data_IF_919656844573
#
_entry.id   IF_919656844573
#
_cell.length_a   1.000
_cell.length_b   1.000
_cell.length_c   1.000
_cell.angle_alpha   90.00
_cell.angle_beta   90.00
_cell.angle_gamma   90.00
#
_symmetry.space_group_name_H-M   'P 1'
#
loop_
_entity.id
_entity.type
_entity.pdbx_description
1 polymer ?
#
# COMPACT_ATOMS: atom_id res chain seq x y z
N UNK A 1 56.27 -24.19 7.22
CA UNK A 1 57.08 -23.63 6.17
C UNK A 1 56.12 -22.52 4.96
N UNK A 2 55.87 -21.42 5.36
CA UNK A 2 56.63 -20.29 4.54
C UNK A 2 56.33 -20.06 2.85
N UNK A 3 55.80 -19.79 2.47
CA UNK A 3 55.64 -17.98 2.98
C UNK A 3 54.65 -17.07 2.31
N UNK A 4 54.34 -15.89 2.93
CA UNK A 4 53.57 -14.89 1.94
C UNK A 4 53.76 -14.18 0.97
N UNK A 5 53.23 -13.42 0.15
CA UNK A 5 54.01 -12.35 -0.57
C UNK A 5 53.03 -11.32 -0.23
N UNK A 6 53.33 -10.53 0.30
CA UNK A 6 53.54 -8.73 0.56
C UNK A 6 53.24 -7.68 -0.68
N UNK A 7 52.41 -7.28 -1.02
CA UNK A 7 52.16 -5.92 -1.24
C UNK A 7 52.33 -4.62 -0.73
N UNK A 8 53.00 -3.83 -0.25
CA UNK A 8 52.60 -2.64 0.49
C UNK A 8 53.11 -1.87 -0.64
N UNK A 9 52.05 -0.65 -0.63
CA UNK A 9 52.30 0.54 -1.25
C UNK A 9 51.10 1.78 -0.80
N UNK A 10 51.73 2.31 0.41
CA UNK A 10 51.47 3.35 0.50
C UNK A 10 51.66 5.12 0.11
N UNK A 11 50.21 5.51 -0.15
CA UNK A 11 50.34 7.18 -0.21
C UNK A 11 50.35 8.14 0.50
N UNK A 12 50.41 8.55 0.93
CA UNK A 12 49.92 9.35 2.62
C UNK A 12 49.45 10.90 1.44
N UNK A 13 47.90 10.79 1.70
CA UNK A 13 47.34 12.14 2.29
C UNK A 13 47.53 13.52 1.10
N UNK A 14 46.84 13.75 0.28
CA UNK A 14 46.53 15.16 0.24
C UNK A 14 45.07 15.59 0.99
N UNK A 15 44.42 15.96 2.38
CA UNK A 15 43.15 16.42 2.35
C UNK A 15 42.61 17.58 2.17
N UNK A 16 41.75 18.01 1.73
CA UNK A 16 41.10 19.21 1.01
C UNK A 16 39.87 19.15 2.23
N UNK A 17 39.75 21.06 2.69
CA UNK A 17 38.99 21.08 3.49
C UNK A 17 37.35 20.71 3.41
N UNK A 18 36.60 20.29 4.12
CA UNK A 18 35.26 19.74 4.11
C UNK A 18 34.35 20.86 5.28
N UNK A 19 33.99 21.72 4.13
CA UNK A 19 32.81 22.68 4.73
C UNK A 19 31.80 21.89 5.43
N UNK A 20 31.66 21.55 6.50
CA UNK A 20 30.71 21.03 7.48
C UNK A 20 29.52 22.03 7.45
N UNK A 21 28.80 22.45 6.53
CA UNK A 21 27.09 22.70 6.79
C UNK A 21 26.41 21.78 7.76
N UNK A 22 25.88 22.63 9.05
CA UNK A 22 25.14 21.86 10.03
C UNK A 22 23.73 21.39 9.47
N UNK A 23 23.28 20.09 8.86
CA UNK A 23 21.60 19.54 8.71
C UNK A 23 21.55 19.86 10.29
N UNK A 24 20.13 20.89 10.75
CA UNK A 24 19.22 20.96 11.64
C UNK A 24 18.36 19.89 11.05
N UNK A 25 18.81 18.92 12.14
CA UNK A 25 17.27 17.42 12.31
C UNK A 25 16.43 18.70 13.19
N UNK A 26 15.15 19.21 12.83
CA UNK A 26 14.44 19.76 13.85
C UNK A 26 13.17 18.12 13.90
N UNK A 27 13.54 17.71 15.15
CA UNK A 27 12.64 17.08 15.72
C UNK A 27 11.31 17.33 16.27
N UNK A 28 10.91 17.68 15.75
CA UNK A 28 9.31 18.61 16.47
C UNK A 28 8.57 17.36 17.58
N UNK A 29 9.23 17.62 18.87
CA UNK A 29 8.65 16.54 19.79
C UNK A 29 7.81 17.87 20.64
N UNK A 30 6.14 17.35 20.38
CA UNK A 30 5.25 18.10 21.33
C UNK A 30 5.19 17.64 22.12
N UNK A 31 5.88 18.80 23.89
CA UNK A 31 5.95 18.83 25.10
C UNK A 31 4.86 19.37 25.41
N UNK A 32 3.68 18.80 26.17
CA UNK A 32 2.60 19.47 26.69
C UNK A 32 3.01 19.36 28.23
N UNK A 33 3.41 21.26 28.46
CA UNK A 33 3.50 21.31 30.22
C UNK A 33 1.68 21.90 30.49
N UNK A 34 1.27 20.66 31.61
CA UNK A 34 -0.03 21.08 32.10
C UNK A 34 -0.17 22.39 32.45
N UNK A 35 -1.22 22.91 32.48
CA UNK A 35 -2.14 24.78 33.37
C UNK A 35 -3.00 23.88 33.79
N UNK A 36 -2.78 23.86 35.50
CA UNK A 36 -4.20 23.90 36.25
C UNK A 36 -4.80 25.32 36.23
N UNK A 37 -6.26 24.81 36.04
CA UNK A 37 -7.43 25.43 37.30
C UNK A 37 -8.90 24.98 36.47
N UNK A 38 -9.31 24.77 37.99
CA UNK A 38 -11.01 25.38 37.73
C UNK A 38 -12.14 24.47 37.15
N UNK A 39 -12.51 23.46 38.38
CA UNK A 39 -13.78 22.94 37.60
C UNK A 39 -14.90 23.27 37.81
N UNK A 40 -15.76 23.50 36.90
CA UNK A 40 -17.57 23.47 36.86
C UNK A 40 -17.41 22.00 35.80
N UNK A 41 -18.50 21.76 36.49
CA UNK A 41 -19.48 20.39 36.06
C UNK A 41 -21.06 20.95 35.57
N UNK A 42 -20.51 21.01 33.93
CA UNK A 42 -21.67 20.87 33.00
C UNK A 42 -22.07 19.14 32.50
N UNK A 43 -23.16 19.33 31.97
CA UNK A 43 -23.61 17.81 32.14
C UNK A 43 -23.41 17.41 30.58
N UNK A 44 -23.17 15.98 29.97
CA UNK A 44 -23.03 15.61 28.77
C UNK A 44 -24.73 15.51 28.13
N UNK A 45 -24.86 16.55 27.22
CA UNK A 45 -25.50 16.53 26.18
C UNK A 45 -25.03 16.00 24.74
N UNK A 46 -25.56 14.84 24.52
CA UNK A 46 -25.32 14.24 23.33
C UNK A 46 -25.63 15.15 22.10
N UNK A 47 -24.46 15.67 20.95
CA UNK A 47 -24.69 16.39 19.92
C UNK A 47 -25.11 15.62 18.65
N UNK A 48 -26.36 15.96 18.10
CA UNK A 48 -26.85 15.50 17.43
C UNK A 48 -26.25 14.93 15.90
N UNK A 49 -26.72 13.95 15.45
CA UNK A 49 -26.31 12.86 14.33
C UNK A 49 -27.26 13.77 13.70
N UNK A 50 -26.23 14.42 13.33
CA UNK A 50 -26.96 15.94 11.76
C UNK A 50 -26.83 14.84 10.54
N UNK A 51 -27.94 14.37 10.16
CA UNK A 51 -28.30 13.22 8.92
C UNK A 51 -27.71 13.81 7.68
N UNK A 52 -26.87 12.90 7.18
CA UNK A 52 -26.88 12.48 6.32
C UNK A 52 -26.81 11.02 5.86
N UNK A 53 -28.08 10.25 5.83
CA UNK A 53 -28.45 8.81 5.45
C UNK A 53 -28.60 9.05 4.44
N UNK A 54 -27.17 8.68 3.42
CA UNK A 54 -27.14 8.24 2.17
C UNK A 54 -26.85 7.10 2.30
N UNK A 55 -28.04 5.84 2.56
CA UNK A 55 -28.06 4.67 2.35
C UNK A 55 -27.14 4.13 1.50
N UNK A 56 -25.64 3.74 0.98
CA UNK A 56 -25.10 3.33 0.34
C UNK A 56 -26.10 1.89 0.38
N UNK A 57 -26.45 2.01 -1.46
CA UNK A 57 -26.87 0.39 -1.64
C UNK A 57 -26.24 0.01 -2.82
N UNK A 58 -26.40 -1.17 -3.19
CA UNK A 58 -25.56 -1.69 -4.64
C UNK A 58 -26.36 -1.33 -5.74
N UNK A 59 -26.09 -1.40 -7.20
CA UNK A 59 -26.73 -0.81 -8.27
C UNK A 59 -27.64 -1.91 -8.07
N UNK A 60 -29.04 -1.18 -9.38
CA UNK A 60 -30.08 -2.19 -9.13
C UNK A 60 -29.82 -3.51 -10.21
N UNK A 61 -30.24 -4.60 -9.10
CA UNK A 61 -29.55 -5.78 -10.44
C UNK A 61 -28.63 -6.43 -9.95
N UNK A 62 -27.86 -5.72 -8.95
CA UNK A 62 -26.15 -6.07 -8.80
C UNK A 62 -26.00 -7.64 -8.55
N UNK A 63 -25.26 -8.65 -9.10
CA UNK A 63 -24.53 -9.76 -8.38
C UNK A 63 -22.99 -9.78 -8.86
N UNK A 64 -22.65 -10.10 -7.52
CA UNK A 64 -21.37 -10.60 -7.62
C UNK A 64 -20.44 -11.57 -9.10
N UNK A 65 -19.59 -10.81 -9.72
CA UNK A 65 -19.08 -12.19 -10.71
C UNK A 65 -18.72 -13.18 -9.99
N UNK A 66 -19.22 -14.49 -10.53
CA UNK A 66 -18.32 -15.81 -10.52
C UNK A 66 -16.43 -15.33 -10.66
N UNK A 67 -15.79 -15.96 -10.12
CA UNK A 67 -14.24 -15.41 -10.18
C UNK A 67 -13.73 -16.55 -10.89
N UNK A 68 -12.86 -15.79 -11.97
CA UNK A 68 -12.42 -16.67 -13.11
C UNK A 68 -10.94 -16.19 -13.18
N UNK A 69 -10.00 -17.66 -12.41
CA UNK A 69 -8.41 -17.54 -12.43
C UNK A 69 -8.34 -17.30 -13.58
N UNK A 70 -7.06 -15.70 -13.40
CA UNK A 70 -6.55 -15.27 -14.52
C UNK A 70 -7.20 -14.76 -15.78
N UNK A 71 -8.73 -14.50 -15.54
CA UNK A 71 -9.42 -13.90 -16.58
C UNK A 71 -9.28 -12.28 -16.75
N UNK A 72 -8.52 -12.08 -18.43
CA UNK A 72 -9.18 -10.39 -18.48
C UNK A 72 -10.04 -10.80 -19.29
N UNK A 73 -10.71 -9.29 -18.99
CA UNK A 73 -12.11 -9.02 -20.06
C UNK A 73 -11.66 -8.75 -21.10
N UNK A 74 -12.11 -8.70 -22.41
CA UNK A 74 -11.65 -8.66 -23.29
C UNK A 74 -11.39 -7.23 -23.66
N UNK A 75 -12.22 -6.30 -22.94
CA UNK A 75 -12.37 -4.65 -23.10
C UNK A 75 -10.84 -4.31 -22.38
N UNK A 76 -10.49 -4.93 -21.15
CA UNK A 76 -9.10 -4.36 -20.28
C UNK A 76 -8.29 -4.82 -20.87
N UNK A 77 -7.74 -5.77 -21.95
CA UNK A 77 -6.44 -6.25 -22.43
C UNK A 77 -5.31 -4.90 -22.36
N UNK A 78 -5.83 -4.17 -22.90
CA UNK A 78 -4.93 -2.73 -23.06
C UNK A 78 -4.85 -2.35 -21.34
N UNK A 79 -5.36 -2.22 -20.70
CA UNK A 79 -5.14 -1.91 -19.45
C UNK A 79 -4.53 -2.43 -18.45
N UNK A 80 -4.72 -3.97 -18.77
CA UNK A 80 -3.83 -4.69 -18.28
C UNK A 80 -2.54 -4.72 -18.70
N UNK A 81 -2.38 -4.71 -19.91
CA UNK A 81 -1.26 -4.71 -20.39
C UNK A 81 -0.35 -3.48 -19.78
N UNK A 82 -1.01 -1.96 -20.02
CA UNK A 82 0.00 -1.09 -19.71
C UNK A 82 -0.03 -0.82 -18.10
N UNK A 83 -1.09 -1.62 -17.18
CA UNK A 83 -0.23 -1.76 -16.04
C UNK A 83 0.51 -2.78 -15.74
N UNK A 84 0.64 -3.45 -16.40
CA UNK A 84 1.63 -4.84 -15.96
C UNK A 84 3.34 -4.25 -16.60
N UNK A 85 3.53 -3.14 -16.72
CA UNK A 85 4.97 -2.45 -17.10
C UNK A 85 5.44 -1.90 -15.85
N UNK A 86 4.48 -1.93 -14.75
CA UNK A 86 5.49 -1.65 -13.76
C UNK A 86 6.30 -2.86 -12.84
N UNK A 87 5.80 -4.04 -13.72
CA UNK A 87 6.21 -5.68 -13.17
C UNK A 87 7.65 -5.39 -13.75
N UNK A 88 7.30 -4.69 -15.11
CA UNK A 88 8.63 -4.61 -16.04
C UNK A 88 10.03 -4.02 -15.53
N UNK A 89 9.51 -2.54 -15.58
CA UNK A 89 10.70 -1.49 -14.70
C UNK A 89 11.21 -1.62 -13.84
N UNK A 90 10.29 -2.50 -12.79
CA UNK A 90 10.93 -2.86 -11.61
C UNK A 90 11.22 -4.14 -11.47
N UNK A 91 11.50 -5.22 -12.54
CA UNK A 91 12.08 -6.09 -12.03
C UNK A 91 11.48 -7.20 -11.38
N UNK A 92 9.92 -7.29 -11.32
CA UNK A 92 9.24 -7.81 -10.43
C UNK A 92 9.37 -7.29 -8.83
N UNK A 93 10.02 -6.54 -8.46
CA UNK A 93 10.01 -6.12 -6.82
C UNK A 93 8.69 -6.34 -6.25
N UNK A 94 8.37 -5.73 -5.07
CA UNK A 94 6.97 -5.75 -4.37
C UNK A 94 5.81 -7.03 -5.00
N UNK A 95 6.27 -7.94 -5.45
CA UNK A 95 5.68 -9.24 -6.28
C UNK A 95 6.20 -10.24 -4.71
N UNK A 96 6.46 -10.14 -3.88
CA UNK A 96 7.48 -10.82 -2.81
C UNK A 96 7.45 -10.32 -1.58
N UNK A 97 6.67 -10.78 -0.41
CA UNK A 97 7.04 -10.03 0.81
C UNK A 97 8.29 -10.85 1.30
N UNK A 98 8.96 -9.63 2.33
CA UNK A 98 10.77 -9.83 3.41
C UNK A 98 10.73 -11.58 3.54
N UNK A 99 11.95 -12.04 3.22
CA UNK A 99 11.80 -13.20 3.62
C UNK A 99 11.36 -14.29 2.92
N UNK A 100 10.74 -13.60 1.60
CA UNK A 100 9.87 -14.93 0.46
C UNK A 100 11.51 -16.36 -0.02
N UNK A 101 10.78 -17.72 0.27
CA UNK A 101 11.07 -18.51 0.13
C UNK A 101 10.36 -19.97 -0.28
N UNK A 102 10.87 -20.61 -1.07
CA UNK A 102 9.26 -21.49 -1.80
C UNK A 102 10.53 -22.82 -1.90
N UNK A 103 9.20 -24.04 -2.02
CA UNK A 103 9.55 -25.12 -2.41
C UNK A 103 8.71 -26.08 -3.29
N UNK A 104 8.86 -26.77 -3.69
CA UNK A 104 8.25 -27.76 -4.56
C UNK A 104 7.49 -28.50 -4.20
N UNK A 105 6.13 -29.23 -3.74
CA UNK A 105 5.73 -30.21 -3.07
C UNK A 105 4.83 -31.08 -3.97
N UNK A 106 5.01 -32.39 -4.00
CA UNK A 106 4.56 -33.44 -4.41
C UNK A 106 2.33 -33.47 -4.09
N UNK A 107 1.48 -33.04 -5.37
CA UNK A 107 0.41 -32.90 -4.70
C UNK A 107 -0.22 -33.26 -4.24
N UNK A 108 -0.23 -34.81 -4.15
CA UNK A 108 -0.65 -35.78 -2.83
C UNK A 108 0.26 -35.52 -1.81
N UNK A 109 0.93 -34.98 -1.47
CA UNK A 109 1.56 -34.42 0.07
C UNK A 109 1.12 -33.43 0.41
N UNK A 110 0.25 -32.55 -0.26
CA UNK A 110 0.16 -30.97 0.57
C UNK A 110 -0.77 -31.13 0.94
N UNK A 111 -1.45 -30.58 1.92
CA UNK A 111 -2.83 -30.37 2.49
C UNK A 111 -3.50 -30.08 2.19
N UNK A 112 -4.97 -30.65 1.80
CA UNK A 112 -5.62 -30.14 0.80
C UNK A 112 -6.52 -28.58 1.42
N UNK A 113 -6.63 -28.56 2.58
CA UNK A 113 -6.73 -27.31 3.46
C UNK A 113 -6.05 -25.79 3.25
N UNK A 114 -4.84 -25.88 2.99
CA UNK A 114 -4.32 -25.16 2.58
C UNK A 114 -3.81 -24.64 0.88
N UNK A 115 -4.09 -23.16 0.92
CA UNK A 115 -3.91 -22.65 -0.49
C UNK A 115 -2.60 -22.71 -0.81
N UNK A 116 -2.02 -22.74 -1.88
CA UNK A 116 -0.83 -23.07 -3.22
C UNK A 116 -1.13 -23.26 -4.22
N UNK A 117 -0.13 -22.50 -5.11
CA UNK A 117 -0.35 -22.44 -6.15
C UNK A 117 -0.13 -24.24 -6.83
N UNK A 118 -0.54 -24.36 -7.83
CA UNK A 118 -0.65 -25.58 -8.40
C UNK A 118 0.30 -25.45 -9.75
N UNK A 119 1.52 -26.01 -10.18
CA UNK A 119 2.36 -26.13 -11.52
C UNK A 119 2.69 -27.38 -11.53
N UNK A 120 2.45 -27.99 -13.01
CA UNK A 120 3.03 -28.96 -13.37
C UNK A 120 2.61 -30.63 -12.14
N UNK A 121 1.57 -30.34 -11.86
CA UNK A 121 1.33 -31.27 -10.90
C UNK A 121 1.66 -31.29 -9.34
N UNK A 122 2.81 -30.06 -9.10
CA UNK A 122 3.66 -29.73 -7.96
C UNK A 122 2.40 -28.65 -7.54
N UNK A 123 2.70 -28.59 -5.85
CA UNK A 123 2.25 -27.21 -4.97
C UNK A 123 3.61 -26.90 -4.60
N UNK A 124 3.10 -25.33 -4.48
CA UNK A 124 4.53 -24.49 -4.60
C UNK A 124 3.90 -23.95 -2.99
N UNK A 125 5.04 -24.47 -1.86
CA UNK A 125 4.70 -24.52 -0.67
C UNK A 125 5.96 -23.09 -0.12
N UNK A 126 4.84 -21.75 0.14
CA UNK A 126 5.22 -20.85 -0.28
C UNK A 126 5.80 -19.95 1.40
N UNK A 127 6.88 -19.35 1.82
CA UNK A 127 7.38 -18.86 2.78
C UNK A 127 7.06 -17.73 3.16
N UNK A 128 7.60 -17.19 4.60
CA UNK A 128 7.92 -15.88 4.39
C UNK A 128 8.68 -15.59 6.06
N UNK A 129 9.15 -14.41 6.24
CA UNK A 129 9.28 -13.81 7.26
C UNK A 129 9.40 -12.45 7.34
N UNK A 130 8.18 -12.41 8.71
CA UNK A 130 7.71 -11.07 8.39
C UNK A 130 8.22 -10.81 10.00
N UNK A 131 7.74 -9.33 9.76
CA UNK A 131 8.43 -8.24 11.35
C UNK A 131 7.22 -8.48 11.79
N UNK A 132 7.00 -7.96 13.16
CA UNK A 132 6.37 -7.21 13.93
C UNK A 132 4.56 -6.64 12.94
N UNK A 133 3.85 -7.07 13.19
CA UNK A 133 2.45 -6.23 12.73
C UNK A 133 1.95 -5.05 13.57
N UNK A 134 1.59 -4.08 13.26
CA UNK A 134 0.95 -2.76 13.65
C UNK A 134 -0.21 -3.64 14.14
N UNK A 135 -0.92 -2.82 15.81
CA UNK A 135 -2.38 -3.28 16.31
C UNK A 135 -2.90 -2.20 15.67
N UNK A 136 -2.88 -0.88 15.02
CA UNK A 136 -3.81 -0.09 14.65
C UNK A 136 -3.05 -0.41 13.11
N UNK A 137 -3.87 0.11 12.09
CA UNK A 137 -3.53 0.30 10.67
C UNK A 137 -3.07 1.54 10.50
N UNK A 138 -1.72 2.01 10.18
CA UNK A 138 -1.16 2.80 9.21
C UNK A 138 -1.81 3.33 8.71
N UNK A 139 -2.03 4.94 8.98
CA UNK A 139 -2.33 5.40 7.97
C UNK A 139 -1.35 6.00 6.94
N UNK A 140 -1.87 6.50 5.29
CA UNK A 140 -1.00 6.96 4.15
C UNK A 140 -2.06 7.77 3.87
N UNK A 141 -1.44 8.84 3.50
CA UNK A 141 -2.31 9.44 2.39
C UNK A 141 -1.48 9.66 1.30
N UNK A 142 -2.29 9.17 0.05
CA UNK A 142 -1.53 9.20 -1.68
C UNK A 142 -2.12 9.76 -2.33
N UNK A 143 -1.53 9.51 -3.53
CA UNK A 143 -2.02 9.28 -4.98
C UNK A 143 -1.48 8.17 -5.89
N UNK A 144 -2.11 7.71 -6.69
CA UNK A 144 -1.74 6.54 -7.56
C UNK A 144 -0.34 6.94 -8.31
N UNK A 145 -0.58 7.66 -9.08
CA UNK A 145 0.59 8.50 -10.05
C UNK A 145 1.67 9.23 -9.56
N UNK A 146 1.97 9.09 -8.54
CA UNK A 146 2.72 9.30 -7.63
C UNK A 146 4.11 8.49 -7.53
N UNK A 147 5.49 8.48 -8.18
CA UNK A 147 6.80 7.66 -8.06
C UNK A 147 7.16 7.61 -6.35
N UNK A 148 6.56 8.61 -5.69
CA UNK A 148 7.32 7.97 -4.15
C UNK A 148 6.22 7.64 -3.36
N UNK A 149 5.19 8.14 -3.97
CA UNK A 149 3.91 6.77 -3.29
C UNK A 149 4.13 5.57 -3.48
N UNK A 150 4.46 5.17 -4.48
CA UNK A 150 4.64 4.01 -5.39
C UNK A 150 5.77 3.32 -4.52
N UNK A 151 6.97 3.77 -4.16
CA UNK A 151 7.93 3.58 -3.26
C UNK A 151 7.54 2.83 -2.26
N UNK A 152 6.49 4.10 -1.61
CA UNK A 152 5.96 3.45 -0.12
C UNK A 152 5.15 2.07 -0.42
N UNK A 153 4.49 1.76 -1.03
CA UNK A 153 2.89 1.02 -1.51
C UNK A 153 4.17 -0.35 -1.90
N UNK A 154 4.90 -0.33 -2.25
CA UNK A 154 6.01 -1.17 -2.77
C UNK A 154 6.41 -2.03 -1.29
N UNK A 155 7.04 -1.13 -0.57
CA UNK A 155 7.98 -1.49 0.83
C UNK A 155 6.77 -1.92 1.54
N UNK A 156 5.26 -1.36 1.58
CA UNK A 156 4.12 -1.71 2.58
C UNK A 156 3.97 -3.45 2.23
N UNK A 157 3.79 -3.59 0.72
CA UNK A 157 3.87 -4.93 -0.15
C UNK A 157 4.74 -5.60 0.36
N UNK A 158 6.07 -5.44 0.24
CA UNK A 158 7.23 -6.37 0.60
C UNK A 158 7.30 -6.91 2.12
N UNK A 159 6.74 -5.85 2.90
CA UNK A 159 6.81 -5.97 4.70
C UNK A 159 5.44 -6.62 5.01
N UNK A 160 4.51 -6.79 4.19
CA UNK A 160 2.92 -7.15 4.24
C UNK A 160 2.03 -6.83 5.25
N UNK A 161 2.03 -5.57 5.00
CA UNK A 161 1.52 -4.76 6.08
C UNK A 161 0.27 -4.06 5.81
N UNK A 162 -0.88 -4.20 6.14
CA UNK A 162 -2.25 -3.85 5.94
C UNK A 162 -2.38 -1.95 6.45
N UNK A 163 -2.82 -1.37 5.60
CA UNK A 163 -2.51 -0.09 6.00
C UNK A 163 -3.96 0.63 5.33
N UNK A 164 -4.48 1.84 6.10
CA UNK A 164 -5.67 2.73 5.59
C UNK A 164 -5.13 3.42 4.88
N UNK A 165 -5.53 3.51 3.66
CA UNK A 165 -5.56 4.35 2.39
C UNK A 165 -6.13 5.54 2.58
N UNK A 166 -5.31 7.06 2.66
CA UNK A 166 -6.28 8.00 2.13
C UNK A 166 -6.23 8.99 0.93
N UNK A 167 -7.04 8.62 -0.55
CA UNK A 167 -6.18 8.84 -1.28
C UNK A 167 -6.37 10.70 -1.47
N UNK A 168 -5.03 11.15 -1.95
CA UNK A 168 -4.80 12.80 -2.34
C UNK A 168 -5.10 12.80 -3.49
N UNK A 169 -5.81 12.56 -4.57
CA UNK A 169 -5.73 12.81 -6.51
C UNK A 169 -5.38 14.24 -6.10
N UNK A 170 -4.77 14.68 -7.70
CA UNK A 170 -4.87 16.56 -7.98
C UNK A 170 -6.63 17.07 -7.38
N UNK A 171 -6.98 18.12 -7.45
CA UNK A 171 -8.08 18.66 -7.13
C UNK A 171 -9.50 18.19 -6.11
N UNK A 172 -8.69 17.09 -5.50
CA UNK A 172 -9.39 16.21 -4.16
C UNK A 172 -10.01 17.49 -3.42
N UNK A 173 -10.81 16.96 -2.69
CA UNK A 173 -11.41 18.01 -1.64
C UNK A 173 -11.19 17.78 -0.18
N UNK A 174 -10.81 16.42 0.01
CA UNK A 174 -11.40 15.82 1.38
C UNK A 174 -10.09 15.69 1.81
N UNK A 175 -9.39 15.19 1.72
CA UNK A 175 -7.74 14.50 2.46
C UNK A 175 -6.49 15.36 2.12
N UNK A 176 -6.32 16.20 1.00
CA UNK A 176 -5.58 16.74 0.87
C UNK A 176 -5.41 18.37 1.71
N UNK A 177 -6.46 19.13 1.95
CA UNK A 177 -6.74 19.74 3.03
C UNK A 177 -6.41 18.93 4.71
N UNK A 178 -6.79 18.10 4.74
CA UNK A 178 -6.39 17.25 6.21
C UNK A 178 -4.86 17.47 6.64
N UNK A 179 -4.09 17.06 5.25
CA UNK A 179 -2.69 16.75 5.13
C UNK A 179 -1.94 18.32 5.41
N UNK A 180 -2.40 19.25 4.83
CA UNK A 180 -2.16 20.33 4.86
C UNK A 180 -2.26 21.10 6.52
N UNK A 181 -3.38 20.95 7.36
CA UNK A 181 -3.27 20.90 8.58
C UNK A 181 -2.56 20.03 9.46
N UNK A 182 -2.55 18.95 8.96
CA UNK A 182 -1.67 18.02 10.07
C UNK A 182 -0.02 18.35 9.96
N UNK A 183 0.54 18.49 8.85
CA UNK A 183 1.52 18.72 8.05
C UNK A 183 2.44 19.86 7.77
N UNK A 184 1.15 20.69 7.59
CA UNK A 184 2.05 21.71 6.82
C UNK A 184 2.35 21.74 5.76
N UNK A 185 2.22 21.03 4.95
CA UNK A 185 2.37 21.02 3.78
C UNK A 185 1.06 20.17 2.58
N UNK A 186 1.16 20.22 1.68
CA UNK A 186 0.70 19.41 0.31
C UNK A 186 1.43 18.54 -0.35
N UNK A 187 2.11 17.64 0.24
CA UNK A 187 3.28 16.92 0.24
C UNK A 187 3.21 15.18 0.41
N UNK A 188 3.18 14.63 -0.50
CA UNK A 188 2.43 13.06 -0.61
C UNK A 188 4.64 12.40 -0.98
N UNK A 189 4.14 10.89 -0.27
CA UNK A 189 3.17 10.72 0.58
C UNK A 189 3.44 11.14 2.23
N UNK A 190 2.41 11.22 2.89
CA UNK A 190 2.37 11.31 4.31
C UNK A 190 2.06 10.66 5.16
N UNK A 191 2.74 9.74 5.92
CA UNK A 191 2.49 8.87 6.85
C UNK A 191 1.78 9.26 8.01
N UNK A 192 1.15 8.37 8.79
CA UNK A 192 0.50 8.64 10.25
C UNK A 192 0.23 7.11 11.31
N UNK A 193 1.64 6.85 12.26
CA UNK A 193 1.60 6.05 12.54
C UNK A 193 0.62 5.83 13.81
N UNK A 194 -0.11 5.22 14.03
CA UNK A 194 -0.91 5.97 15.41
C UNK A 194 -0.68 4.94 16.60
N UNK A 195 0.56 3.66 16.01
CA UNK A 195 0.75 2.48 17.75
C UNK A 195 2.22 3.55 17.72
N UNK A 196 2.59 4.77 17.47
CA UNK A 196 3.74 5.05 17.77
C UNK A 196 3.70 6.50 17.87
N UNK A 197 2.69 7.27 17.72
CA UNK A 197 2.68 8.60 17.56
C UNK A 197 3.31 9.60 16.51
N UNK A 198 3.99 8.90 15.63
CA UNK A 198 4.91 9.16 14.58
C UNK A 198 3.92 9.36 13.70
N UNK A 199 4.61 10.56 12.62
CA UNK A 199 3.75 11.31 11.55
C UNK A 199 5.12 11.79 10.78
N UNK A 200 5.43 11.68 9.37
CA UNK A 200 6.12 12.11 8.97
C UNK A 200 6.01 12.16 7.08
N UNK A 201 7.04 12.84 5.81
CA UNK A 201 6.95 13.07 4.95
C UNK A 201 7.82 12.44 4.43
N UNK A 202 8.49 12.64 3.12
CA UNK A 202 9.68 12.07 2.51
C UNK A 202 9.32 10.27 2.33
N UNK A 203 9.33 9.79 1.11
CA UNK A 203 9.06 8.30 1.08
C UNK A 203 10.24 7.69 1.58
N UNK A 204 11.66 7.99 1.34
CA UNK A 204 12.50 7.26 1.68
C UNK A 204 12.23 7.45 2.82
N UNK A 205 12.68 8.07 4.26
CA UNK A 205 12.32 7.74 5.60
C UNK A 205 11.15 7.78 6.35
N UNK A 206 10.25 7.49 5.32
CA UNK A 206 8.82 6.50 5.62
C UNK A 206 9.11 4.90 5.31
N UNK A 207 9.94 4.56 4.20
CA UNK A 207 10.47 3.45 3.98
C UNK A 207 10.98 2.59 5.08
N UNK A 208 12.43 4.07 5.21
CA UNK A 208 13.09 3.11 6.50
C UNK A 208 12.51 3.03 7.87
N UNK A 209 11.89 4.30 8.09
CA UNK A 209 10.64 3.92 9.22
C UNK A 209 10.06 2.59 9.17
N UNK A 210 9.49 2.04 8.04
CA UNK A 210 8.55 0.89 8.08
C UNK A 210 9.31 -0.48 8.31
N UNK A 211 10.32 -0.53 7.34
CA UNK A 211 11.53 -1.67 7.55
C UNK A 211 12.02 -1.34 9.19
N UNK A 212 12.64 -0.53 9.66
CA UNK A 212 13.00 -0.20 11.29
C UNK A 212 12.03 -1.09 12.00
N UNK A 213 10.66 -0.75 12.24
CA UNK A 213 9.34 -0.70 13.62
C UNK A 213 9.30 -2.17 13.10
N UNK A 214 8.74 -2.71 11.68
CA UNK A 214 7.73 -3.75 10.90
C UNK A 214 8.39 -4.55 10.17
N UNK A 215 9.63 -4.13 9.89
CA UNK A 215 10.64 -5.12 9.11
C UNK A 215 11.87 -5.71 9.67
N UNK A 216 13.00 -5.92 9.05
CA UNK A 216 14.03 -6.57 9.49
C UNK A 216 15.60 -5.98 9.99
N UNK A 217 14.58 -4.20 9.52
CA UNK A 217 15.73 -3.08 9.66
C UNK A 217 16.81 -2.78 8.38
N UNK A 218 16.50 -3.98 7.34
CA UNK A 218 17.19 -3.67 5.89
C UNK A 218 16.33 -3.29 4.48
N UNK A 219 16.34 -1.67 4.25
CA UNK A 219 15.81 -1.27 3.25
C UNK A 219 16.45 -2.44 2.28
N UNK A 220 15.13 -2.61 1.32
CA UNK A 220 15.81 -3.40 0.04
C UNK A 220 16.18 -2.67 -0.87
N UNK A 221 17.34 -3.18 -1.97
CA UNK A 221 17.94 -2.16 -2.69
C UNK A 221 17.06 -1.69 -4.11
N UNK A 222 16.16 -2.11 -4.40
CA UNK A 222 15.65 -1.62 -5.11
C UNK A 222 14.82 -0.31 -4.79
N UNK A 223 14.68 0.07 -3.44
CA UNK A 223 14.36 0.80 -2.72
C UNK A 223 15.46 2.11 -2.37
N UNK A 224 16.39 1.73 -2.32
CA UNK A 224 17.67 2.59 -2.36
C UNK A 224 18.36 3.15 -2.71
N UNK A 225 18.44 3.30 -4.49
CA UNK A 225 19.05 3.50 -5.00
C UNK A 225 19.30 5.28 -5.34
N UNK A 226 18.19 5.80 -4.72
CA UNK A 226 17.91 7.07 -4.87
C UNK A 226 17.59 7.49 -6.12
N UNK A 227 17.53 8.32 -7.16
CA UNK A 227 17.29 8.96 -8.32
C UNK A 227 16.63 7.82 -8.57
N UNK A 228 17.96 6.76 -9.29
CA UNK A 228 17.60 5.62 -9.65
C UNK A 228 16.34 4.98 -9.81
N UNK A 229 15.47 4.75 -8.45
CA UNK A 229 14.71 4.09 -7.68
C UNK A 229 13.30 4.92 -8.79
N UNK A 230 12.93 6.55 -8.05
CA UNK A 230 12.33 7.03 -8.60
C UNK A 230 12.31 7.23 -9.54
N UNK A 231 13.24 7.25 -10.47
CA UNK A 231 12.88 7.12 -12.23
C UNK A 231 12.04 5.94 -12.88
N UNK A 232 12.85 4.68 -12.06
CA UNK A 232 12.21 3.14 -12.68
C UNK A 232 10.65 3.41 -11.90
N UNK A 233 10.26 4.15 -10.87
CA UNK A 233 8.71 4.20 -10.10
C UNK A 233 8.36 4.51 -11.52
N UNK A 234 8.94 6.58 -11.72
CA UNK A 234 8.28 7.11 -12.86
C UNK A 234 7.90 6.21 -14.22
N UNK A 235 8.49 5.13 -14.65
CA UNK A 235 8.68 4.68 -15.89
C UNK A 235 7.41 3.56 -15.94
N UNK A 236 7.44 2.58 -14.40
CA UNK A 236 6.47 2.31 -13.82
C UNK A 236 4.92 2.54 -14.44
N UNK A 237 4.73 3.77 -14.29
CA UNK A 237 3.25 4.53 -14.05
C UNK A 237 3.01 5.32 -16.07
N UNK A 238 4.07 4.79 -16.67
CA UNK A 238 3.23 5.79 -18.03
C UNK A 238 2.48 4.94 -18.83
N UNK A 239 2.49 3.39 -19.12
CA UNK A 239 1.19 2.53 -19.31
C UNK A 239 -0.07 3.26 -18.93
N UNK A 240 0.01 3.74 -17.97
CA UNK A 240 -1.70 4.43 -17.42
C UNK A 240 -1.86 5.72 -17.31
N UNK A 241 -1.20 6.35 -18.48
CA UNK A 241 -1.20 7.75 -18.78
C UNK A 241 -2.15 8.84 -17.95
N UNK A 242 -1.47 8.54 -16.54
CA UNK A 242 -2.29 9.24 -15.86
C UNK A 242 -3.47 8.65 -14.99
N UNK A 243 -3.82 8.18 -15.21
CA UNK A 243 -4.68 7.29 -14.42
C UNK A 243 -4.69 7.43 -13.00
N UNK A 244 -5.61 7.34 -11.82
CA UNK A 244 -5.14 7.71 -10.34
C UNK A 244 -4.17 9.08 -10.43
N UNK A 245 -4.66 10.25 -11.02
CA UNK A 245 -4.03 11.41 -10.90
C UNK A 245 -4.84 12.61 -10.79
N UNK A 246 -5.98 12.65 -10.50
CA UNK A 246 -7.29 13.49 -11.08
C UNK A 246 -8.49 13.28 -10.36
N UNK A 247 -9.07 14.23 -9.34
CA UNK A 247 -10.27 13.93 -8.49
C UNK A 247 -11.52 13.75 -9.13
N UNK A 248 -12.29 12.99 -9.60
CA UNK A 248 -13.60 12.93 -9.82
C UNK A 248 -14.48 12.86 -8.80
N UNK A 249 -15.76 13.69 -9.38
CA UNK A 249 -16.92 13.69 -8.23
C UNK A 249 -16.93 12.66 -7.59
N UNK A 250 -17.53 12.12 -6.54
CA UNK A 250 -17.74 11.31 -5.68
C UNK A 250 -18.33 11.37 -4.50
N UNK A 251 -18.94 10.27 -4.03
CA UNK A 251 -19.73 10.42 -2.54
C UNK A 251 -18.96 9.89 -1.45
N UNK A 252 -18.39 10.40 0.00
CA UNK A 252 -17.53 9.80 1.02
C UNK A 252 -17.99 8.99 1.65
N UNK A 253 -17.65 7.46 1.82
CA UNK A 253 -18.02 6.57 2.36
C UNK A 253 -18.47 6.65 3.85
N UNK A 254 -19.12 6.50 4.40
CA UNK A 254 -19.17 6.39 5.95
C UNK A 254 -17.75 5.49 6.83
N UNK A 255 -17.72 4.42 5.69
CA UNK A 255 -16.72 3.40 6.54
C UNK A 255 -15.34 3.41 5.21
N UNK A 256 -14.37 2.76 5.68
CA UNK A 256 -13.67 2.84 4.77
C UNK A 256 -14.02 1.26 3.83
N UNK A 257 -13.31 1.11 2.96
CA UNK A 257 -13.52 0.03 1.88
C UNK A 257 -12.76 -1.29 2.04
N UNK A 258 -12.64 -2.58 1.96
CA UNK A 258 -11.30 -3.17 2.60
C UNK A 258 -11.34 -3.87 1.06
N UNK A 259 -9.90 -3.52 0.84
CA UNK A 259 -9.09 -4.57 -0.36
C UNK A 259 -8.28 -5.52 0.01
N UNK A 260 -8.19 -6.38 -0.80
CA UNK A 260 -7.17 -7.28 -0.79
C UNK A 260 -6.48 -7.39 -1.98
N UNK A 261 -5.29 -6.79 -1.89
CA UNK A 261 -4.12 -6.46 -3.06
C UNK A 261 -3.43 -6.86 -3.45
N UNK A 262 -2.21 -6.26 -3.85
CA UNK A 262 -0.69 -6.14 -3.57
C UNK A 262 -0.19 -4.80 -4.52
N UNK A 263 1.05 -4.41 -4.47
CA UNK A 263 1.38 -3.20 -5.72
C UNK A 263 1.65 -4.08 -7.05
N UNK A 264 2.57 -5.49 -6.81
CA UNK A 264 3.12 -5.71 -7.82
C UNK A 264 1.59 -6.70 -8.67
N UNK A 265 0.97 -6.23 -8.51
CA UNK A 265 -0.64 -6.96 -9.51
C UNK A 265 -1.19 -6.21 -10.30
N UNK A 266 -1.48 -6.57 -11.92
CA UNK A 266 -1.50 -5.15 -12.57
C UNK A 266 -3.65 -4.93 -12.07
N UNK A 267 -3.96 -5.98 -12.31
CA UNK A 267 -5.45 -5.93 -11.94
C UNK A 267 -6.08 -5.25 -10.66
N UNK A 268 -5.10 -5.16 -9.34
CA UNK A 268 -4.98 -4.15 -8.07
C UNK A 268 -4.94 -3.24 -8.74
N UNK A 269 -3.67 -3.42 -9.56
CA UNK A 269 -3.31 -1.53 -9.91
C UNK A 269 -4.78 -0.50 -10.67
N UNK A 270 -5.69 -1.16 -11.57
CA UNK A 270 -6.90 -1.06 -12.14
C UNK A 270 -8.22 -0.71 -10.98
N UNK A 271 -7.99 -1.13 -10.10
CA UNK A 271 -9.06 -0.96 -9.09
C UNK A 271 -8.68 0.34 -8.15
N UNK A 272 -7.27 0.54 -7.57
CA UNK A 272 -6.83 1.33 -6.97
C UNK A 272 -6.85 2.37 -7.51
N UNK A 273 -6.46 3.10 -8.94
CA UNK A 273 -6.96 3.88 -10.01
C UNK A 273 -8.16 4.86 -9.87
N UNK A 274 -9.15 3.46 -9.52
CA UNK A 274 -10.75 4.11 -8.91
C UNK A 274 -10.44 4.44 -7.68
N UNK A 275 -10.11 3.73 -6.55
CA UNK A 275 -10.61 4.38 -5.20
C UNK A 275 -9.68 5.53 -4.88
N UNK A 276 -8.57 5.78 -5.58
CA UNK A 276 -7.95 6.77 -5.71
C UNK A 276 -8.78 8.02 -6.49
N UNK A 277 -8.96 8.04 -7.87
CA UNK A 277 -9.75 9.24 -8.51
C UNK A 277 -10.91 9.45 -7.96
N UNK A 278 -12.09 8.59 -7.25
CA UNK A 278 -12.94 8.68 -6.68
C UNK A 278 -12.87 9.02 -4.57
N UNK A 279 -11.20 9.35 -4.61
CA UNK A 279 -11.38 9.76 -3.34
C UNK A 279 -11.78 8.66 -2.28
N UNK A 280 -11.68 7.34 -2.25
CA UNK A 280 -12.45 6.38 -1.10
C UNK A 280 -11.62 5.95 -0.38
N UNK A 281 -11.61 5.89 1.12
CA UNK A 281 -10.75 5.62 1.98
C UNK A 281 -10.39 3.80 1.88
N UNK A 282 -9.64 3.56 2.13
CA UNK A 282 -9.43 1.64 1.84
C UNK A 282 -8.58 1.52 2.85
N UNK A 283 -8.59 0.07 3.19
CA UNK A 283 -7.89 -0.56 3.97
C UNK A 283 -7.15 -1.61 3.37
N UNK A 284 -6.44 -1.95 2.70
CA UNK A 284 -5.44 -2.70 1.56
C UNK A 284 -4.75 -3.60 2.93
N UNK A 285 -5.73 -5.32 3.02
CA UNK A 285 -4.69 -6.08 3.28
C UNK A 285 -3.66 -6.49 1.51
N UNK A 286 -2.24 -7.06 2.36
CA UNK A 286 -1.40 -6.88 1.56
C UNK A 286 -1.20 -8.55 1.14
N UNK A 287 -1.43 -8.94 -0.17
CA UNK A 287 -1.47 -10.35 -0.67
C UNK A 287 -0.08 -10.67 -1.53
N UNK A 288 0.99 -10.11 -1.16
CA UNK A 288 2.29 -10.34 -1.93
C UNK A 288 2.53 -12.13 -2.00
N UNK A 289 3.22 -12.46 -2.53
CA UNK A 289 4.01 -13.71 -2.63
C UNK A 289 4.16 -14.53 -1.25
N UNK A 290 3.96 -15.15 -1.00
CA UNK A 290 4.86 -15.73 0.16
C UNK A 290 3.51 -14.94 1.75
N UNK A 291 3.13 -13.86 1.31
CA UNK A 291 1.82 -13.41 2.42
C UNK A 291 0.92 -14.41 3.30
N UNK A 292 1.05 -14.67 4.37
CA UNK A 292 -0.08 -15.81 4.57
C UNK A 292 -1.78 -14.96 4.96
N UNK A 293 -1.90 -14.26 4.80
CA UNK A 293 -3.12 -13.98 3.80
C UNK A 293 -3.50 -13.99 2.92
N UNK A 294 -2.77 -15.00 1.66
CA UNK A 294 -3.09 -15.97 0.78
C UNK A 294 -4.38 -16.87 1.66
N UNK A 295 -3.90 -17.62 1.87
CA UNK A 295 -4.39 -18.25 3.13
C UNK A 295 -5.93 -17.98 3.72
N UNK A 296 -6.04 -16.55 4.24
CA UNK A 296 -7.06 -16.04 5.06
C UNK A 296 -7.69 -15.63 3.85
N UNK A 297 -7.66 -15.30 3.23
CA UNK A 297 -8.77 -15.02 1.75
C UNK A 297 -9.30 -16.27 1.38
N UNK A 298 -8.75 -16.96 0.97
CA UNK A 298 -9.00 -18.61 0.88
C UNK A 298 -10.35 -19.23 1.75
N UNK A 299 -9.48 -18.67 2.85
CA UNK A 299 -10.87 -19.31 3.99
C UNK A 299 -11.63 -18.69 4.00
N UNK A 300 -11.83 -17.53 4.16
CA UNK A 300 -12.89 -16.46 3.97
C UNK A 300 -13.60 -16.43 2.70
N UNK A 301 -12.79 -16.71 1.68
CA UNK A 301 -14.06 -16.75 -0.13
C UNK A 301 -14.03 -18.36 -0.71
N UNK A 302 -13.47 -19.08 0.03
CA UNK A 302 -13.35 -20.76 -0.97
C UNK A 302 -11.96 -20.44 -2.18
N UNK A 303 -11.60 -19.35 -2.30
CA UNK A 303 -10.47 -19.04 -3.41
C UNK A 303 -10.05 -17.76 -3.20
N UNK A 304 -8.64 -17.75 -3.85
CA UNK A 304 -7.81 -16.89 -3.85
C UNK A 304 -7.53 -16.50 -5.09
N UNK A 305 -7.95 -14.94 -5.35
CA UNK A 305 -7.74 -14.29 -6.67
C UNK A 305 -7.44 -12.75 -6.49
N UNK A 306 -6.81 -12.04 -6.70
CA UNK A 306 -6.69 -10.64 -5.91
C UNK A 306 -6.56 -9.44 -7.19
N UNK A 307 -7.78 -8.69 -7.56
CA UNK A 307 -8.22 -7.59 -6.11
C UNK A 307 -9.43 -8.68 -5.61
N UNK A 308 -9.71 -8.53 -4.15
CA UNK A 308 -11.37 -9.08 -3.76
C UNK A 308 -11.53 -7.66 -2.94
N UNK A 309 -12.73 -7.67 -3.66
CA UNK A 309 -13.35 -6.36 -2.43
C UNK A 309 -14.44 -6.65 -1.41
N UNK A 310 -14.29 -6.35 -0.57
CA UNK A 310 -15.05 -6.10 1.10
C UNK A 310 -15.59 -4.43 0.98
N UNK A 311 -16.87 -4.25 1.30
CA UNK A 311 -17.53 -2.70 0.74
C UNK A 311 -18.15 -3.02 2.02
N UNK A 312 -17.96 -2.55 3.48
CA UNK A 312 -19.24 -2.53 4.47
C UNK A 312 -20.42 -1.76 4.29
N UNK A 313 -19.94 -0.68 3.41
CA UNK A 313 -21.23 0.38 3.36
C UNK A 313 -22.41 -0.16 2.43
N UNK A 314 -22.23 -1.32 2.01
CA UNK A 314 -23.58 -1.67 1.00
C UNK A 314 -23.44 -3.08 0.88
N UNK A 315 -22.31 -4.19 1.72
CA UNK A 315 -22.23 -5.37 2.34
C UNK A 315 -21.94 -6.07 0.92
N UNK A 316 -21.71 -5.75 -0.04
CA UNK A 316 -20.97 -6.21 -1.07
C UNK A 316 -19.84 -6.82 -0.97
N UNK A 317 -19.52 -7.89 -1.35
CA UNK A 317 -18.01 -8.76 -1.67
C UNK A 317 -18.07 -9.75 -2.96
N UNK A 318 -16.45 -8.74 -3.77
CA UNK A 318 -16.60 -9.51 -5.03
C UNK A 318 -14.77 -9.88 -5.46
N UNK A 319 -14.96 -10.37 -6.20
CA UNK A 319 -13.11 -10.32 -7.21
C UNK A 319 -13.61 -9.77 -8.54
N UNK A 320 -12.80 -10.16 -9.45
CA UNK A 320 -12.78 -9.64 -10.90
C UNK A 320 -12.75 -8.20 -10.50
N UNK A 321 -11.17 -7.19 -11.21
CA UNK A 321 -11.46 -6.03 -10.92
C UNK A 321 -11.86 -5.50 -11.94
N UNK A 322 -12.38 -5.70 -13.10
CA UNK A 322 -12.99 -4.73 -14.16
C UNK A 322 -14.41 -4.60 -13.75
N UNK A 323 -15.13 -5.77 -12.94
CA UNK A 323 -16.29 -5.48 -12.71
C UNK A 323 -16.01 -4.84 -11.01
N UNK A 324 -15.08 -4.88 -10.31
CA UNK A 324 -14.86 -4.44 -8.94
C UNK A 324 -15.09 -2.34 -9.41
N UNK A 325 -14.46 -2.16 -10.44
CA UNK A 325 -14.24 -0.50 -11.29
C UNK A 325 -15.22 -0.06 -11.11
N UNK A 326 -16.12 -1.21 -12.39
CA UNK A 326 -17.38 -0.42 -12.80
C UNK A 326 -18.31 -0.61 -11.52
N UNK A 327 -18.58 -1.60 -10.17
CA UNK A 327 -19.47 -1.48 -8.76
C UNK A 327 -19.03 -0.09 -8.34
N UNK A 328 -17.35 0.61 -8.36
CA UNK A 328 -17.02 1.96 -7.12
C UNK A 328 -17.55 3.14 -8.33
N UNK A 329 -17.34 2.76 -9.88
CA UNK A 329 -18.25 4.20 -10.40
C UNK A 329 -19.50 4.13 -10.31
N UNK A 330 -20.49 3.02 -10.22
CA UNK A 330 -21.39 2.91 -10.43
C UNK A 330 -22.24 3.40 -8.87
N UNK A 331 -21.76 3.01 -7.98
CA UNK A 331 -22.19 3.36 -6.05
C UNK A 331 -21.41 4.54 -5.60
N UNK A 332 -20.38 4.93 -6.17
CA UNK A 332 -19.40 6.08 -5.27
C UNK A 332 -19.94 7.21 -6.41
N UNK A 333 -19.33 7.40 -7.74
CA UNK A 333 -19.28 8.77 -8.11
C UNK A 333 -20.54 9.49 -8.89
N UNK A 334 -20.44 10.65 -8.61
CA UNK A 334 -21.64 11.54 -8.99
C UNK A 334 -21.96 12.31 -10.41
#
# INVERSE_FOLDING_TARGET
MAGALNLSSTLFLRQLPSTKTPKSSISIRATSRPSESSSTSVGTKENENVGFSSSFSPPPNFKPPEPKRFGVRPDKIFDVLGASLALVFRLGTGIFVSGYSASLVPKNEFPPDKYALEIAGFKVKETSKLGPRPTKPIEIYEFESCPFCRKVREIVAILDLDILFYPCPRNGPNFRPKVLQMGGKQQFPYMVDPNTGVSMYESDDIIKYLVQNYGDGNVPLSLSLGLLTTLTEGFAMIGRMGRGSIYKPSKLPPAPLEIWAYEGSPFCKLVREVLVELELPHLVHNCARGSPKRQELYEKAGHFQVPYLDDPNTGVRMFESAEIVEYLQATYAL
#
